data_IF_071187603492
#
_entry.id   IF_071187603492
#
_cell.length_a   1.000
_cell.length_b   1.000
_cell.length_c   1.000
_cell.angle_alpha   90.00
_cell.angle_beta   90.00
_cell.angle_gamma   90.00
#
_symmetry.space_group_name_H-M   'P 1'
#
loop_
_entity.id
_entity.type
_entity.pdbx_description
1 polymer ?
#
# COMPACT_ATOMS: atom_id res chain seq x y z
N UNK A 1 1.72 27.90 -7.52
CA UNK A 1 1.87 27.26 -6.30
C UNK A 1 0.41 26.98 -5.96
N UNK A 2 0.39 25.71 -5.68
CA UNK A 2 -0.58 25.29 -5.14
C UNK A 2 -0.26 25.27 -3.36
N UNK A 3 -1.28 25.46 -2.46
CA UNK A 3 -0.89 25.55 -1.11
C UNK A 3 -0.50 24.12 -0.52
N UNK A 4 -1.24 23.16 -0.87
CA UNK A 4 -1.24 21.82 -0.46
C UNK A 4 0.77 20.82 -0.86
N UNK A 5 1.13 21.77 -1.94
CA UNK A 5 2.63 21.11 -2.12
C UNK A 5 4.09 21.49 -1.15
N UNK A 6 3.28 22.33 -0.08
CA UNK A 6 4.33 22.97 0.53
C UNK A 6 3.87 22.97 2.32
N UNK A 7 2.63 21.87 2.23
CA UNK A 7 2.24 21.20 3.52
C UNK A 7 3.30 20.46 4.67
N UNK A 8 3.81 20.83 5.35
CA UNK A 8 5.34 19.67 6.12
C UNK A 8 4.31 18.01 6.37
N UNK A 9 2.99 18.11 6.82
CA UNK A 9 2.47 17.28 7.03
C UNK A 9 2.16 15.90 5.59
N UNK A 10 1.96 16.82 4.67
CA UNK A 10 1.77 15.94 3.46
C UNK A 10 3.36 15.26 2.75
N UNK A 11 4.27 16.41 3.18
CA UNK A 11 5.64 15.59 2.25
C UNK A 11 6.04 14.38 3.05
N UNK A 12 5.75 14.97 4.73
CA UNK A 12 6.41 14.16 5.55
C UNK A 12 5.56 12.18 5.14
N UNK A 13 4.21 12.64 4.73
CA UNK A 13 3.06 11.40 4.70
C UNK A 13 4.33 10.80 3.53
N UNK A 14 4.15 11.63 2.26
CA UNK A 14 5.01 10.99 0.62
C UNK A 14 5.93 10.34 0.95
N UNK A 15 7.43 10.83 1.99
CA UNK A 15 8.35 10.67 2.51
C UNK A 15 8.38 9.38 3.30
N UNK A 16 7.61 8.96 3.96
CA UNK A 16 7.32 7.94 5.36
C UNK A 16 7.03 6.35 4.21
N UNK A 17 6.00 6.94 3.52
CA UNK A 17 5.18 6.00 2.76
C UNK A 17 6.36 5.62 1.53
N UNK A 18 6.54 6.41 0.56
CA UNK A 18 7.51 6.14 -0.53
C UNK A 18 9.13 6.05 -0.58
N UNK A 19 9.39 6.41 0.57
CA UNK A 19 11.91 5.91 0.62
C UNK A 19 11.08 4.91 1.53
N UNK A 20 10.06 4.64 2.28
CA UNK A 20 10.73 3.36 3.77
C UNK A 20 10.09 2.16 3.06
N UNK A 21 8.84 2.29 2.24
CA UNK A 21 8.00 0.68 1.57
C UNK A 21 8.86 0.61 0.79
N UNK A 22 8.76 1.59 -0.61
CA UNK A 22 8.87 1.05 -2.25
C UNK A 22 10.25 1.26 -2.27
N UNK A 23 11.30 1.93 -1.11
CA UNK A 23 12.79 2.04 -1.79
C UNK A 23 13.58 3.11 -2.79
N UNK A 24 12.03 3.75 -3.42
CA UNK A 24 13.20 4.72 -4.56
C UNK A 24 13.53 5.63 -4.31
N UNK A 25 14.51 5.62 -5.15
CA UNK A 25 15.33 7.02 -5.28
C UNK A 25 14.69 8.18 -5.66
N UNK A 26 14.56 9.53 -5.09
CA UNK A 26 13.42 10.35 -5.32
C UNK A 26 14.44 10.81 -6.93
N UNK A 27 13.21 11.60 -7.66
CA UNK A 27 13.56 12.48 -8.75
C UNK A 27 14.56 13.32 -8.49
N UNK A 28 15.32 13.60 -9.56
CA UNK A 28 16.59 14.99 -9.15
C UNK A 28 15.34 16.09 -9.38
N UNK A 29 14.61 16.34 -10.59
CA UNK A 29 13.95 17.40 -11.01
C UNK A 29 13.09 18.01 -10.01
N UNK A 30 12.69 19.39 -9.63
CA UNK A 30 11.97 19.58 -8.98
C UNK A 30 10.26 19.05 -9.33
N UNK A 31 10.16 19.33 -10.31
CA UNK A 31 8.82 19.31 -11.07
C UNK A 31 8.04 17.57 -10.92
N UNK A 32 8.99 17.13 -11.70
CA UNK A 32 8.89 15.72 -11.28
C UNK A 32 8.80 15.24 -9.74
N UNK A 33 9.58 15.34 -8.71
CA UNK A 33 9.54 15.17 -7.30
C UNK A 33 8.14 15.86 -6.97
N UNK A 34 7.75 17.06 -6.90
CA UNK A 34 6.17 17.16 -6.69
C UNK A 34 4.98 16.46 -7.01
N UNK A 35 5.17 15.87 -8.31
CA UNK A 35 4.27 15.14 -9.06
C UNK A 35 4.51 13.37 -8.47
N UNK A 36 5.38 13.08 -8.18
CA UNK A 36 5.61 11.79 -7.13
C UNK A 36 5.23 12.21 -5.82
N UNK A 37 5.49 12.74 -5.11
CA UNK A 37 5.37 13.24 -3.67
C UNK A 37 3.66 13.13 -3.81
N UNK A 38 3.20 13.73 -4.36
CA UNK A 38 1.35 14.16 -4.88
C UNK A 38 0.86 13.10 -5.18
N UNK A 39 1.62 11.66 -6.03
CA UNK A 39 0.76 10.54 -5.88
C UNK A 39 1.27 9.60 -5.02
N UNK A 40 2.31 10.38 -3.99
CA UNK A 40 2.26 8.72 -2.91
C UNK A 40 1.18 9.03 -1.47
N UNK A 41 0.93 10.73 -1.68
CA UNK A 41 0.01 10.79 -0.61
C UNK A 41 -1.40 10.15 -1.04
N UNK A 42 -1.67 10.30 -2.67
CA UNK A 42 -2.99 9.45 -2.94
C UNK A 42 -2.96 8.03 -2.58
N UNK A 43 -1.76 7.23 -2.62
CA UNK A 43 -1.29 6.08 -2.21
C UNK A 43 -1.78 6.10 -1.16
N UNK A 44 -1.04 6.61 -0.49
CA UNK A 44 -1.29 6.16 1.38
C UNK A 44 -2.71 6.50 1.85
N UNK A 45 -3.88 7.30 0.75
CA UNK A 45 -5.05 7.42 1.17
C UNK A 45 -5.56 5.99 1.14
N UNK A 46 -5.39 5.54 -0.23
CA UNK A 46 -5.51 3.93 -0.82
C UNK A 46 -5.17 3.16 0.42
N UNK A 47 -4.60 3.46 0.79
CA UNK A 47 -3.86 1.82 2.01
C UNK A 47 -4.68 2.37 2.96
N UNK A 48 -5.11 3.83 3.71
CA UNK A 48 -5.69 3.65 4.64
C UNK A 48 -7.06 3.56 4.28
N UNK A 49 -7.83 3.39 3.43
CA UNK A 49 -8.83 3.11 2.75
C UNK A 49 -8.98 1.47 3.09
N UNK A 50 -8.19 0.83 2.24
CA UNK A 50 -8.01 -0.72 2.48
C UNK A 50 -8.18 -1.07 3.88
N UNK A 51 -7.35 -0.89 4.71
CA UNK A 51 -6.87 -0.89 6.16
C UNK A 51 -8.55 -0.54 6.51
N UNK A 52 -9.39 0.61 6.12
CA UNK A 52 -10.67 0.42 6.74
C UNK A 52 -12.00 0.04 6.37
N UNK A 53 -11.73 -0.49 5.10
CA UNK A 53 -12.62 -1.82 4.66
C UNK A 53 -12.42 -3.01 4.68
N UNK A 54 -11.03 -3.25 5.29
CA UNK A 54 -11.32 -4.43 5.96
C UNK A 54 -11.58 -4.34 7.69
N UNK A 55 -11.18 -3.97 8.38
CA UNK A 55 -12.03 -3.37 9.79
C UNK A 55 -13.38 -3.33 9.58
N UNK A 56 -13.70 -2.15 8.74
CA UNK A 56 -15.41 -2.69 9.07
C UNK A 56 -16.12 -3.57 8.36
N UNK A 57 -15.28 -4.64 7.91
CA UNK A 57 -16.11 -5.99 7.29
C UNK A 57 -16.17 -6.88 8.89
N UNK A 58 -14.71 -7.22 8.78
CA UNK A 58 -14.20 -7.65 10.26
C UNK A 58 -15.33 -7.10 11.47
N UNK A 59 -15.71 -5.96 12.13
CA UNK A 59 -16.41 -5.19 12.78
C UNK A 59 -17.84 -6.28 12.44
N UNK A 60 -18.64 -6.23 11.35
CA UNK A 60 -19.66 -6.04 11.55
C UNK A 60 -19.81 -7.85 11.29
N UNK A 61 -18.66 -8.88 11.02
CA UNK A 61 -19.07 -10.36 11.09
C UNK A 61 -18.81 -10.95 9.92
N UNK A 62 -18.61 -9.75 8.74
CA UNK A 62 -18.57 -10.66 7.20
C UNK A 62 -17.44 -10.95 6.89
N UNK A 63 -16.88 -12.12 7.58
CA UNK A 63 -16.04 -12.73 7.17
C UNK A 63 -15.51 -13.19 5.78
N UNK A 64 -16.36 -13.65 5.17
CA UNK A 64 -15.97 -13.77 3.60
C UNK A 64 -15.70 -12.90 3.17
N UNK A 65 -16.45 -11.54 3.23
CA UNK A 65 -15.62 -10.33 2.68
C UNK A 65 -14.91 -9.69 3.05
N UNK A 66 -14.01 -10.07 4.07
CA UNK A 66 -12.71 -9.46 4.82
C UNK A 66 -11.71 -10.36 4.22
N UNK A 67 -11.87 -11.62 4.13
CA UNK A 67 -11.22 -12.91 3.40
C UNK A 67 -10.82 -12.69 1.42
N UNK A 68 -11.79 -12.30 1.00
CA UNK A 68 -11.64 -11.45 0.05
C UNK A 68 -11.52 -10.10 -0.59
N UNK A 69 -10.81 -9.45 0.60
CA UNK A 69 -10.53 -7.86 1.18
C UNK A 69 -9.14 -8.00 1.07
N UNK A 70 -9.22 -9.13 1.75
CA UNK A 70 -7.31 -9.68 1.94
C UNK A 70 -6.99 -10.36 0.93
N UNK A 71 -7.42 -11.11 0.06
CA UNK A 71 -6.23 -11.57 -1.32
C UNK A 71 -6.59 -10.83 -1.78
N UNK A 72 -7.63 -9.77 -2.02
CA UNK A 72 -6.88 -8.56 -2.86
C UNK A 72 -6.28 -7.14 -2.47
N UNK A 73 -5.52 -7.17 -1.52
CA UNK A 73 -4.80 -6.75 -0.45
C UNK A 73 -3.47 -7.25 -0.66
N UNK A 74 -3.64 -8.80 -0.59
CA UNK A 74 -2.30 -9.75 -1.30
C UNK A 74 -1.76 -9.93 -2.50
N UNK A 75 -2.64 -9.16 -3.30
CA UNK A 75 -2.38 -9.36 -5.04
C UNK A 75 -1.90 -7.72 -5.24
N UNK A 76 -2.49 -6.61 -4.35
CA UNK A 76 -1.64 -5.72 -4.61
C UNK A 76 -0.26 -5.58 -3.91
N UNK A 77 -0.04 -5.83 -2.72
CA UNK A 77 1.15 -5.76 -2.28
C UNK A 77 2.22 -6.52 -3.37
N UNK A 78 1.69 -7.89 -3.65
CA UNK A 78 2.48 -8.60 -4.81
C UNK A 78 2.58 -7.76 -6.24
N UNK A 79 1.93 -7.21 -6.63
CA UNK A 79 1.85 -6.21 -7.72
C UNK A 79 3.26 -5.47 -7.44
N UNK A 80 3.13 -4.52 -6.11
CA UNK A 80 3.81 -3.20 -5.91
C UNK A 80 5.12 -3.90 -5.62
N UNK A 81 5.31 -5.02 -5.20
CA UNK A 81 6.85 -5.64 -5.15
C UNK A 81 7.58 -6.05 -6.65
N UNK A 82 6.63 -6.35 -7.37
CA UNK A 82 7.26 -6.32 -8.91
C UNK A 82 7.48 -5.27 -8.91
N UNK A 83 6.84 -4.05 -8.89
CA UNK A 83 7.33 -3.24 -9.75
C UNK A 83 8.52 -2.65 -8.85
N UNK A 84 8.75 -2.34 -7.07
CA UNK A 84 9.55 -2.65 -6.97
C UNK A 84 10.96 -3.42 -7.70
N UNK A 85 10.92 -4.49 -7.47
CA UNK A 85 11.82 -5.56 -8.10
C UNK A 85 12.29 -4.97 -9.69
N UNK A 86 11.38 -4.48 -10.48
CA UNK A 86 11.83 -3.45 -11.90
C UNK A 86 12.45 -2.31 -11.81
N UNK A 87 12.57 -1.86 -10.58
CA UNK A 87 13.60 -0.50 -9.91
C UNK A 87 14.60 -1.27 -9.33
N UNK A 88 14.74 -2.51 -9.22
CA UNK A 88 16.02 -3.50 -8.78
C UNK A 88 15.91 -3.69 -7.15
N UNK A 89 15.05 -3.23 -6.39
CA UNK A 89 14.99 -3.35 -5.06
C UNK A 89 13.89 -3.01 -4.49
N UNK A 90 13.50 -3.36 -3.22
CA UNK A 90 12.39 -2.79 -2.45
C UNK A 90 11.44 -3.79 -2.33
N UNK A 91 11.20 -4.81 -3.07
CA UNK A 91 10.38 -6.01 -3.66
C UNK A 91 9.98 -6.49 -2.29
N UNK A 92 10.91 -7.15 -1.01
CA UNK A 92 11.00 -7.97 0.05
C UNK A 92 9.97 -6.91 1.32
N UNK A 93 9.89 -5.48 0.70
CA UNK A 93 8.75 -4.88 1.53
C UNK A 93 7.47 -5.18 1.47
N UNK A 94 7.26 -5.83 0.44
CA UNK A 94 5.83 -5.98 0.09
C UNK A 94 5.91 -7.70 0.14
N UNK A 95 6.68 -8.44 -0.66
CA UNK A 95 6.77 -9.91 -0.55
C UNK A 95 6.71 -10.27 0.61
N UNK A 96 7.24 -9.83 2.02
CA UNK A 96 7.49 -10.50 3.02
C UNK A 96 6.41 -10.78 3.60
N UNK A 97 5.46 -9.74 3.81
CA UNK A 97 3.90 -10.02 4.33
C UNK A 97 2.33 -10.23 3.47
N UNK A 98 2.84 -10.23 2.21
CA UNK A 98 1.89 -10.62 1.10
C UNK A 98 1.28 -11.81 1.17
N UNK A 99 2.61 -13.15 1.28
CA UNK A 99 1.97 -14.50 1.72
C UNK A 99 1.48 -14.96 2.67
N UNK A 100 1.19 -13.55 4.19
CA UNK A 100 0.34 -14.14 5.22
C UNK A 100 -0.74 -13.61 5.20
N UNK A 101 -0.72 -12.60 4.40
CA UNK A 101 -1.93 -11.09 3.97
C UNK A 101 -3.24 -12.68 3.30
N UNK A 102 -2.31 -13.19 1.76
CA UNK A 102 -3.06 -14.30 1.27
C UNK A 102 -3.44 -15.43 1.90
N UNK A 103 -2.93 -16.09 3.13
CA UNK A 103 -2.98 -16.81 3.76
C UNK A 103 -3.99 -16.78 4.41
N UNK A 104 -4.07 -15.65 5.38
CA UNK A 104 -5.34 -15.05 6.42
C UNK A 104 -6.51 -14.95 5.37
N UNK A 105 -6.87 -14.15 4.03
CA UNK A 105 -8.05 -14.73 3.59
C UNK A 105 -8.44 -15.69 2.94
N UNK A 106 -7.36 -16.71 2.62
CA UNK A 106 -7.57 -18.01 2.30
C UNK A 106 -8.69 -18.86 3.50
N UNK A 107 -8.07 -18.65 4.51
CA UNK A 107 -8.42 -19.68 6.02
C UNK A 107 -9.66 -18.36 6.04
N UNK A 108 -9.86 -17.32 5.77
CA UNK A 108 -11.63 -16.76 6.68
C UNK A 108 -12.59 -16.99 5.03
N UNK A 109 -11.90 -18.10 4.28
CA UNK A 109 -13.05 -18.53 3.10
C UNK A 109 -12.46 -20.11 3.34
N UNK A 110 -12.38 -20.55 4.36
CA UNK A 110 -12.53 -21.83 4.09
C UNK A 110 -12.07 -22.70 3.37
N UNK A 111 -11.08 -22.21 3.28
CA UNK A 111 -9.68 -23.28 2.01
C UNK A 111 -9.49 -24.26 2.38
N UNK A 112 -8.92 -23.97 4.14
CA UNK A 112 -8.60 -25.36 4.94
C UNK A 112 -9.64 -25.58 6.03
N UNK A 113 -11.26 -25.55 5.88
CA UNK A 113 -11.73 -26.13 6.27
C UNK A 113 -12.18 -27.84 6.87
#
# INVERSE_FOLDING_TARGET
MSPLSQSPYLVWASFAFGTIFFEFAPPKNPDDRRMVDSLMVVYGVRDIFMGAAIWAGALNGHMSTVGWTLLAAGAVATADGAVCKSHGKGEWGHWSYAPMVVATGAMLLGVAD
#
